data_IF_440770450090
#
_entry.id   IF_440770450090
#
_cell.length_a   1.000
_cell.length_b   1.000
_cell.length_c   1.000
_cell.angle_alpha   90.00
_cell.angle_beta   90.00
_cell.angle_gamma   90.00
#
_symmetry.space_group_name_H-M   'P 1'
#
loop_
_entity.id
_entity.type
_entity.pdbx_description
1 polymer ?
#
# COMPACT_ATOMS: atom_id res chain seq x y z
N UNK A 1 23.06 -20.16 20.80
CA UNK A 1 23.04 -18.68 19.96
C UNK A 1 22.39 -18.47 19.18
N UNK A 2 21.02 -18.01 19.70
CA UNK A 2 19.59 -17.75 18.48
C UNK A 2 19.93 -16.79 17.07
N UNK A 3 20.19 -17.87 15.91
CA UNK A 3 20.33 -17.06 14.26
C UNK A 3 18.96 -16.48 13.98
N UNK A 4 19.50 -15.55 13.08
CA UNK A 4 18.42 -14.89 12.30
C UNK A 4 17.33 -15.64 11.31
N UNK A 5 16.14 -15.58 11.29
CA UNK A 5 15.83 -16.62 9.83
C UNK A 5 15.96 -15.79 8.54
N UNK A 6 15.64 -16.74 7.40
CA UNK A 6 16.22 -16.28 6.19
C UNK A 6 15.54 -14.64 5.30
N UNK A 7 14.46 -14.67 6.41
CA UNK A 7 13.81 -13.21 6.63
C UNK A 7 14.04 -12.32 6.88
N UNK A 8 14.49 -12.09 8.17
CA UNK A 8 15.25 -11.35 9.39
C UNK A 8 16.67 -10.95 8.52
N UNK A 9 17.33 -12.18 8.47
CA UNK A 9 18.61 -11.72 7.63
C UNK A 9 18.57 -10.85 6.57
N UNK A 10 17.54 -11.19 5.39
CA UNK A 10 17.13 -10.53 4.32
C UNK A 10 17.17 -8.82 5.17
N UNK A 11 15.88 -8.51 6.02
CA UNK A 11 15.77 -7.23 6.19
C UNK A 11 17.13 -6.23 6.54
N UNK A 12 18.10 -6.93 7.62
CA UNK A 12 18.80 -6.46 7.98
C UNK A 12 20.23 -6.58 7.53
N UNK A 13 20.20 -7.63 5.98
CA UNK A 13 21.01 -6.91 4.94
C UNK A 13 20.77 -5.42 4.16
N UNK A 14 19.49 -5.40 4.07
CA UNK A 14 18.99 -4.47 3.41
C UNK A 14 18.98 -3.02 4.22
N UNK A 15 18.80 -3.41 5.82
CA UNK A 15 19.14 -2.00 6.31
C UNK A 15 20.63 -1.59 6.55
N UNK A 16 21.60 -2.45 6.60
CA UNK A 16 22.72 -2.40 6.76
C UNK A 16 23.50 -1.66 5.01
N UNK A 17 22.99 -2.41 4.00
CA UNK A 17 23.30 -1.92 3.07
C UNK A 17 22.81 -0.32 2.50
N UNK A 18 21.61 -0.20 2.78
CA UNK A 18 20.96 1.15 2.79
C UNK A 18 21.64 2.26 3.70
N UNK A 19 22.27 1.37 4.92
CA UNK A 19 23.15 2.66 5.74
C UNK A 19 24.29 2.86 5.28
N UNK A 20 25.02 2.07 4.65
CA UNK A 20 26.40 2.00 3.84
C UNK A 20 26.10 3.23 2.65
N UNK A 21 24.94 2.88 2.00
CA UNK A 21 24.97 3.81 0.49
C UNK A 21 24.73 5.55 1.16
N UNK A 22 23.94 5.48 2.24
CA UNK A 22 23.87 6.81 3.06
C UNK A 22 25.16 7.06 3.68
N UNK A 23 26.40 6.52 4.27
CA UNK A 23 27.72 6.82 4.72
C UNK A 23 28.22 7.12 3.49
N UNK A 24 28.35 6.67 2.33
CA UNK A 24 29.08 6.55 1.30
C UNK A 24 28.51 7.94 0.23
N UNK A 25 27.55 8.10 0.24
CA UNK A 25 26.64 9.30 -0.38
C UNK A 25 27.69 10.37 0.72
N UNK A 26 27.10 10.81 1.76
CA UNK A 26 27.15 11.72 2.35
C UNK A 26 28.93 12.18 2.72
N UNK A 27 29.76 10.73 2.53
CA UNK A 27 31.47 11.28 2.40
C UNK A 27 31.77 11.62 0.59
N UNK A 28 30.90 11.24 -0.50
CA UNK A 28 31.12 12.14 -1.41
C UNK A 28 30.19 13.75 -1.48
N UNK A 29 29.54 13.98 -0.99
CA UNK A 29 29.04 15.48 -0.57
C UNK A 29 30.07 15.98 0.03
N UNK A 30 30.51 15.40 1.05
CA UNK A 30 32.05 16.07 1.95
C UNK A 30 33.09 16.60 1.01
N UNK A 31 33.13 15.47 0.25
CA UNK A 31 34.35 15.45 -0.51
C UNK A 31 34.50 16.57 -1.78
N UNK A 32 33.29 16.15 -2.13
CA UNK A 32 32.99 17.71 -3.53
C UNK A 32 32.92 18.65 -2.58
N UNK A 33 32.55 19.51 -2.28
CA UNK A 33 32.65 20.76 -1.06
C UNK A 33 33.71 21.32 -0.72
N UNK A 34 34.64 20.24 -0.25
CA UNK A 34 36.01 20.49 0.00
C UNK A 34 37.02 20.57 -1.47
N UNK A 35 37.01 20.01 -2.27
CA UNK A 35 37.22 19.79 -3.34
C UNK A 35 36.99 20.99 -4.46
N UNK A 36 35.81 21.31 -4.43
CA UNK A 36 34.95 22.34 -5.39
C UNK A 36 35.13 23.87 -4.85
N UNK A 37 35.06 23.71 -3.59
CA UNK A 37 34.14 25.30 -2.66
C UNK A 37 33.38 25.32 -3.10
N UNK A 38 31.99 24.59 -3.81
CA UNK A 38 31.02 24.67 -4.44
C UNK A 38 30.08 23.82 -3.61
N UNK A 39 28.61 24.27 -3.23
CA UNK A 39 28.03 23.38 -2.62
C UNK A 39 27.45 21.87 -3.93
N UNK A 40 27.25 20.72 -3.24
CA UNK A 40 26.86 19.87 -3.86
C UNK A 40 25.68 19.83 -4.81
N UNK A 41 25.75 18.95 -5.78
CA UNK A 41 24.21 19.21 -6.58
C UNK A 41 22.91 18.79 -5.35
N UNK A 42 21.75 19.10 -5.84
CA UNK A 42 20.64 19.50 -5.01
C UNK A 42 20.30 18.15 -5.18
N UNK A 43 20.20 17.03 -6.08
CA UNK A 43 20.01 15.81 -6.04
C UNK A 43 20.58 14.87 -5.43
N UNK A 44 21.56 14.81 -5.06
CA UNK A 44 22.62 14.27 -4.30
C UNK A 44 21.90 13.96 -2.54
N UNK A 45 21.21 15.42 -2.71
CA UNK A 45 20.63 15.64 -1.32
C UNK A 45 19.59 14.86 -1.05
N UNK A 46 18.84 14.98 -2.19
CA UNK A 46 17.44 14.15 -2.44
C UNK A 46 17.81 12.61 -2.60
N UNK A 47 19.01 12.00 -3.17
CA UNK A 47 18.78 10.99 -3.14
C UNK A 47 19.49 10.12 -1.50
N UNK A 48 19.99 11.00 -0.52
CA UNK A 48 20.39 10.57 0.44
C UNK A 48 19.04 10.53 1.64
N UNK A 49 18.59 11.45 1.24
CA UNK A 49 16.92 11.73 1.49
C UNK A 49 16.48 10.08 1.59
N UNK A 50 15.98 10.25 0.06
CA UNK A 50 15.23 9.11 -0.23
C UNK A 50 15.95 7.49 0.55
N UNK A 51 17.44 7.64 0.66
CA UNK A 51 17.74 6.61 1.27
C UNK A 51 17.67 6.55 2.86
N UNK A 52 17.84 7.43 3.34
CA UNK A 52 17.15 7.90 4.60
C UNK A 52 16.11 7.43 5.08
N UNK A 53 14.66 7.99 4.16
CA UNK A 53 13.94 7.33 4.41
C UNK A 53 13.28 5.79 4.31
N UNK A 54 13.54 4.98 2.95
CA UNK A 54 14.16 3.65 2.75
C UNK A 54 14.87 2.95 4.35
N UNK A 55 15.95 3.63 4.60
CA UNK A 55 16.66 2.94 5.82
C UNK A 55 15.23 2.77 6.69
N UNK A 56 14.67 3.86 7.72
CA UNK A 56 14.16 4.09 8.49
C UNK A 56 12.10 3.38 8.04
N UNK A 57 12.13 3.18 7.15
CA UNK A 57 10.50 2.57 6.72
C UNK A 57 10.98 0.88 7.07
N UNK A 58 12.45 0.39 6.36
CA UNK A 58 13.17 -1.01 7.24
C UNK A 58 12.87 -1.39 8.34
N UNK A 59 13.66 -0.26 8.60
CA UNK A 59 14.12 -0.67 10.46
C UNK A 59 12.43 -0.78 11.28
N UNK A 60 11.87 0.06 10.83
CA UNK A 60 10.40 0.04 11.04
C UNK A 60 9.48 -0.93 10.92
N UNK A 61 9.44 -1.34 9.97
CA UNK A 61 9.10 -2.69 9.04
C UNK A 61 10.24 -4.55 9.85
N UNK A 62 10.85 -3.89 9.71
CA UNK A 62 12.05 -5.15 10.98
C UNK A 62 11.50 -5.21 12.23
N UNK A 63 11.38 -4.10 13.01
CA UNK A 63 10.60 -4.28 14.32
C UNK A 63 9.27 -4.56 14.38
N UNK A 64 8.35 -4.02 13.48
CA UNK A 64 7.14 -4.70 13.13
C UNK A 64 6.80 -6.54 13.03
N UNK A 65 7.94 -7.03 11.97
CA UNK A 65 8.38 -8.84 11.77
C UNK A 65 8.95 -9.42 12.72
N UNK A 66 9.48 -8.62 14.21
CA UNK A 66 10.19 -9.38 15.39
C UNK A 66 11.24 -9.42 15.06
N UNK A 67 12.04 -8.54 14.30
CA UNK A 67 13.91 -8.25 14.59
C UNK A 67 13.98 -7.79 15.86
N UNK A 68 14.68 -8.37 16.42
CA UNK A 68 15.09 -7.74 17.71
C UNK A 68 15.60 -6.59 17.44
N UNK A 69 15.41 -5.50 18.00
CA UNK A 69 15.94 -3.93 17.69
C UNK A 69 17.43 -3.87 18.48
N UNK A 70 18.13 -4.89 19.10
CA UNK A 70 19.67 -4.60 19.25
C UNK A 70 20.51 -5.62 17.99
N UNK A 71 19.59 -6.39 17.25
CA UNK A 71 20.39 -6.63 15.76
C UNK A 71 20.20 -5.62 14.59
N UNK A 72 18.84 -4.74 14.74
CA UNK A 72 19.12 -3.49 14.21
C UNK A 72 19.76 -2.51 14.18
N UNK A 73 19.66 -2.01 15.33
CA UNK A 73 20.95 -1.56 15.93
C UNK A 73 22.41 -1.48 15.60
N UNK A 74 22.63 -2.65 15.50
CA UNK A 74 24.32 -3.63 15.52
C UNK A 74 24.46 -3.18 13.89
N UNK A 75 23.44 -3.99 13.21
CA UNK A 75 23.57 -3.60 12.08
C UNK A 75 23.59 -2.03 11.15
N UNK A 76 22.67 -1.05 11.47
CA UNK A 76 23.46 0.35 11.43
C UNK A 76 24.78 1.29 11.96
N UNK A 77 24.84 0.48 13.22
CA UNK A 77 26.17 0.82 13.77
C UNK A 77 27.67 0.53 12.53
N UNK A 78 27.58 -0.42 12.07
CA UNK A 78 28.21 -1.07 11.19
C UNK A 78 28.05 -0.60 10.03
N UNK A 79 26.95 -0.08 9.39
CA UNK A 79 27.15 0.98 8.30
C UNK A 79 27.56 2.19 8.14
N UNK A 80 27.03 2.81 9.86
CA UNK A 80 27.82 3.88 10.15
C UNK A 80 29.15 4.25 10.36
N UNK A 81 29.97 2.84 10.48
CA UNK A 81 31.53 3.49 10.57
C UNK A 81 32.28 3.85 9.75
N UNK A 82 33.62 4.63 10.20
CA UNK A 82 34.30 5.53 8.87
C UNK A 82 34.52 4.43 7.55
N UNK A 83 34.92 3.26 8.05
CA UNK A 83 35.18 2.04 7.08
C UNK A 83 33.85 1.54 6.92
N UNK A 84 32.35 1.55 5.90
CA UNK A 84 31.50 0.74 6.37
C UNK A 84 31.73 -0.33 5.63
N UNK A 85 30.96 -1.28 6.14
CA UNK A 85 31.17 -2.48 5.30
C UNK A 85 29.94 -3.28 5.01
N UNK A 86 29.30 -3.56 3.75
CA UNK A 86 28.10 -4.13 3.36
C UNK A 86 28.06 -5.63 3.74
N UNK A 87 26.86 -5.86 3.97
CA UNK A 87 26.45 -7.29 4.76
C UNK A 87 27.21 -7.98 4.41
N UNK A 88 27.75 -9.37 5.27
CA UNK A 88 27.96 -10.33 4.65
C UNK A 88 27.23 -11.79 5.85
N UNK A 89 27.12 -12.75 5.07
CA UNK A 89 26.59 -14.13 5.75
C UNK A 89 27.18 -14.69 6.88
N UNK A 90 27.86 -14.67 7.01
CA UNK A 90 28.99 -14.69 8.26
C UNK A 90 29.06 -13.82 9.54
N UNK A 91 28.13 -13.24 9.34
CA UNK A 91 28.65 -11.53 10.59
C UNK A 91 27.85 -12.08 12.01
N UNK A 92 28.71 -12.45 12.72
CA UNK A 92 28.43 -12.01 14.30
C UNK A 92 27.14 -10.97 14.41
N UNK A 93 26.22 -11.86 14.91
CA UNK A 93 25.37 -10.86 15.35
C UNK A 93 25.00 -10.59 16.99
N UNK A 94 24.97 -9.76 17.80
CA UNK A 94 24.76 -9.17 19.22
C UNK A 94 23.50 -10.57 19.68
N UNK A 95 24.04 -10.47 20.89
CA UNK A 95 22.59 -11.80 21.59
C UNK A 95 21.28 -11.19 21.45
N UNK A 96 20.30 -11.45 20.86
CA UNK A 96 19.12 -10.94 21.05
C UNK A 96 18.10 -10.63 22.07
N UNK A 97 17.09 -9.23 22.27
CA UNK A 97 16.87 -9.28 23.21
C UNK A 97 14.93 -10.02 23.14
N UNK A 98 14.47 -10.17 24.05
CA UNK A 98 13.28 -11.00 23.89
C UNK A 98 12.32 -10.18 23.12
N UNK A 99 11.80 -11.24 22.18
CA UNK A 99 10.35 -10.25 21.48
C UNK A 99 9.26 -10.85 21.88
N UNK A 100 8.30 -9.73 21.95
CA UNK A 100 7.04 -10.39 22.42
C UNK A 100 6.04 -10.65 21.22
N UNK A 101 6.14 -11.71 21.04
CA UNK A 101 5.63 -12.20 19.85
C UNK A 101 4.37 -12.28 19.84
N UNK A 102 3.15 -12.34 21.21
CA UNK A 102 1.82 -12.51 20.91
C UNK A 102 1.46 -10.75 20.54
N UNK A 103 2.39 -9.93 21.22
CA UNK A 103 2.37 -8.42 20.90
C UNK A 103 1.66 -8.13 19.26
N UNK A 104 3.12 -8.85 19.04
CA UNK A 104 3.46 -8.74 17.28
C UNK A 104 1.93 -9.48 16.27
N UNK A 105 1.54 -10.50 16.84
CA UNK A 105 0.50 -11.40 16.53
C UNK A 105 -1.02 -10.92 16.55
N UNK A 106 -1.02 -9.73 17.48
CA UNK A 106 -2.13 -8.87 17.89
C UNK A 106 -2.16 -7.62 16.79
N UNK A 107 -0.90 -7.45 16.55
CA UNK A 107 -0.78 -5.93 15.25
C UNK A 107 -0.94 -6.37 14.12
N UNK A 108 -0.89 -7.94 13.24
CA UNK A 108 -0.67 -8.15 12.37
C UNK A 108 -2.91 -8.83 13.03
N UNK A 109 -2.89 -9.47 13.55
CA UNK A 109 -4.88 -9.16 13.36
C UNK A 109 -5.46 -8.73 13.42
N UNK A 110 -5.02 -7.52 13.69
CA UNK A 110 -5.79 -5.87 13.61
C UNK A 110 -5.75 -5.45 12.12
N UNK A 111 -4.54 -5.12 11.51
CA UNK A 111 -4.21 -5.56 10.29
C UNK A 111 -5.45 -5.98 9.17
N UNK A 112 -5.09 -7.64 9.56
CA UNK A 112 -6.19 -8.58 9.16
C UNK A 112 -7.83 -8.01 9.05
N UNK A 113 -8.40 -7.68 10.45
CA UNK A 113 -9.28 -7.24 10.48
C UNK A 113 -9.69 -6.06 9.28
N UNK A 114 -8.91 -4.86 9.61
CA UNK A 114 -8.85 -3.65 8.87
C UNK A 114 -9.18 -4.37 7.43
N UNK A 115 -8.42 -5.09 6.61
CA UNK A 115 -8.32 -5.52 5.53
C UNK A 115 -10.13 -6.11 5.64
N UNK A 116 -10.34 -7.14 6.04
CA UNK A 116 -11.63 -7.24 6.00
C UNK A 116 -12.79 -6.56 6.18
N UNK A 117 -12.81 -5.64 7.20
CA UNK A 117 -13.68 -4.11 7.21
C UNK A 117 -13.93 -3.39 5.75
N UNK A 118 -12.62 -2.78 4.94
CA UNK A 118 -12.39 -2.39 3.86
C UNK A 118 -12.89 -3.23 3.13
N UNK A 119 -12.54 -4.26 2.74
CA UNK A 119 -13.10 -5.62 1.76
C UNK A 119 -14.90 -5.48 1.75
N UNK A 120 -15.35 -5.44 2.98
CA UNK A 120 -16.20 -5.96 3.20
C UNK A 120 -17.69 -4.62 2.72
N UNK A 121 -16.93 -3.16 3.04
CA UNK A 121 -17.36 -1.85 2.28
C UNK A 121 -16.88 -2.00 0.78
N UNK A 122 -16.57 -2.52 0.06
CA UNK A 122 -15.96 -2.54 -1.03
C UNK A 122 -17.64 -3.34 -1.84
N UNK A 123 -17.38 -4.41 -1.38
CA UNK A 123 -18.21 -5.67 -1.58
C UNK A 123 -19.96 -5.03 -1.45
N UNK A 124 -20.28 -3.90 -0.37
CA UNK A 124 -21.39 -3.69 -0.21
C UNK A 124 -21.38 -2.58 -1.23
N UNK A 125 -20.85 -1.70 -1.56
CA UNK A 125 -20.48 -0.59 -2.77
C UNK A 125 -21.16 -1.14 -4.03
N UNK A 126 -20.29 -1.83 -4.22
CA UNK A 126 -20.53 -2.73 -5.59
C UNK A 126 -22.06 -3.11 -5.57
N UNK A 127 -22.72 -3.67 -4.75
CA UNK A 127 -24.24 -3.65 -4.53
C UNK A 127 -25.24 -2.39 -4.78
N UNK A 128 -24.69 -1.77 -3.73
CA UNK A 128 -25.79 -0.56 -3.68
C UNK A 128 -25.38 0.11 -4.80
N UNK A 129 -24.33 0.08 -5.44
CA UNK A 129 -24.25 1.63 -6.66
C UNK A 129 -24.79 2.84 -5.99
N UNK A 130 -23.95 3.18 -5.20
CA UNK A 130 -23.95 4.62 -4.80
C UNK A 130 -23.10 5.80 -5.76
N UNK A 131 -24.01 7.01 -5.95
CA UNK A 131 -23.66 8.11 -6.65
C UNK A 131 -21.73 8.50 -5.91
N UNK A 132 -21.84 7.85 -5.09
CA UNK A 132 -20.36 7.92 -5.01
C UNK A 132 -19.47 7.92 -5.76
N UNK A 133 -18.13 8.99 -5.43
CA UNK A 133 -17.30 8.73 -6.84
C UNK A 133 -16.07 7.41 -7.28
N UNK A 134 -16.48 6.91 -8.21
CA UNK A 134 -15.88 5.75 -8.53
C UNK A 134 -14.42 6.01 -8.84
N UNK A 135 -13.90 7.17 -8.62
CA UNK A 135 -11.99 7.31 -8.37
C UNK A 135 -12.24 6.91 -6.83
N UNK A 136 -12.57 7.61 -5.60
CA UNK A 136 -12.78 7.06 -4.42
C UNK A 136 -12.61 5.27 -4.14
N UNK A 137 -13.82 4.71 -4.94
CA UNK A 137 -13.76 3.61 -4.62
C UNK A 137 -12.78 2.35 -5.52
N UNK A 138 -11.78 3.34 -6.62
CA UNK A 138 -10.67 2.81 -6.94
C UNK A 138 -9.37 3.04 -6.51
N UNK A 139 -9.58 4.32 -5.65
CA UNK A 139 -8.39 4.78 -4.39
C UNK A 139 -8.28 3.49 -3.48
N UNK A 140 -9.33 3.02 -3.19
CA UNK A 140 -9.55 2.14 -1.59
C UNK A 140 -9.61 0.54 -1.95
N UNK A 141 -9.82 0.31 -3.39
CA UNK A 141 -9.46 -0.52 -3.89
C UNK A 141 -7.70 -0.78 -4.09
N UNK A 142 -7.11 -0.69 -4.29
CA UNK A 142 -5.56 0.02 -4.62
C UNK A 142 -4.95 0.18 -3.14
N UNK A 143 -5.41 0.72 -1.97
CA UNK A 143 -5.15 0.99 -1.04
C UNK A 143 -5.26 -0.58 0.20
N UNK A 144 -6.57 -1.10 -0.12
CA UNK A 144 -6.81 -2.39 0.23
C UNK A 144 -5.51 -3.34 -0.29
N UNK A 145 -5.04 -3.43 -1.32
CA UNK A 145 -4.48 -4.30 -1.83
C UNK A 145 -2.72 -3.81 -1.45
N UNK A 146 -2.72 -2.80 -1.15
CA UNK A 146 -1.46 -2.55 -0.54
C UNK A 146 -1.01 -2.81 0.78
N UNK A 147 -2.56 -2.54 2.09
CA UNK A 147 -2.65 -2.56 3.34
C UNK A 147 -2.60 -4.56 3.64
N UNK A 148 -3.28 -5.39 2.42
CA UNK A 148 -2.55 -6.88 2.34
C UNK A 148 -1.26 -7.44 2.05
N UNK A 149 -0.43 -6.69 0.76
CA UNK A 149 0.64 -6.70 0.56
C UNK A 149 1.29 -6.56 2.02
N UNK A 150 1.55 -5.40 2.38
CA UNK A 150 2.42 -5.29 3.85
C UNK A 150 2.00 -6.09 4.53
N UNK A 151 0.89 -6.80 4.98
CA UNK A 151 0.60 -7.98 5.83
C UNK A 151 0.87 -8.82 5.90
N UNK A 152 0.88 -9.24 4.53
CA UNK A 152 1.80 -10.60 4.19
C UNK A 152 3.04 -10.35 4.32
N UNK A 153 3.76 -9.63 3.52
CA UNK A 153 5.24 -9.25 3.86
C UNK A 153 5.72 -9.19 5.63
N UNK A 154 4.56 -8.83 6.64
CA UNK A 154 5.07 -8.73 7.81
C UNK A 154 4.75 -10.60 8.34
N UNK A 155 4.08 -11.22 7.92
CA UNK A 155 3.57 -12.42 7.84
C UNK A 155 4.61 -13.20 8.04
N UNK A 156 5.53 -12.61 6.53
CA UNK A 156 6.67 -13.33 6.05
C UNK A 156 7.92 -13.61 6.56
N UNK A 157 8.21 -12.05 7.57
CA UNK A 157 9.38 -11.73 8.32
C UNK A 157 8.77 -12.50 10.01
N UNK A 158 8.28 -12.38 10.06
CA UNK A 158 7.97 -12.66 11.73
C UNK A 158 7.79 -14.13 11.68
N UNK A 159 7.57 -15.21 10.02
CA UNK A 159 7.48 -16.36 10.05
C UNK A 159 6.75 -17.27 10.72
N UNK A 160 5.13 -16.37 10.35
CA UNK A 160 4.17 -17.02 10.78
C UNK A 160 3.70 -18.77 10.73
N UNK A 161 3.64 -19.46 11.59
CA UNK A 161 2.90 -20.64 11.22
C UNK A 161 1.80 -21.41 11.10
N UNK A 162 1.86 -22.41 10.37
CA UNK A 162 0.13 -22.76 9.84
C UNK A 162 -1.03 -22.44 11.36
N UNK A 163 -0.47 -22.92 12.53
CA UNK A 163 -1.91 -22.60 13.60
C UNK A 163 -1.71 -21.47 14.11
N UNK A 164 -0.49 -20.53 14.04
CA UNK A 164 -0.66 -18.82 13.84
C UNK A 164 -1.90 -18.37 12.91
N UNK A 165 -1.45 -18.75 11.81
CA UNK A 165 -1.89 -18.54 10.46
C UNK A 165 -3.89 -18.38 10.84
N UNK A 166 -4.24 -19.95 11.05
CA UNK A 166 -5.26 -20.50 11.04
C UNK A 166 -6.16 -19.37 12.56
N UNK A 167 -4.64 -19.32 13.49
CA UNK A 167 -6.14 -18.82 14.81
C UNK A 167 -6.24 -16.97 13.95
N UNK A 168 -5.28 -16.78 13.03
CA UNK A 168 -5.18 -14.98 13.19
C UNK A 168 -6.53 -14.68 11.69
N UNK A 169 -6.88 -15.43 10.87
CA UNK A 169 -7.26 -15.25 9.33
C UNK A 169 -8.15 -16.56 9.22
N UNK A 170 -8.20 -17.71 10.09
CA UNK A 170 -9.22 -18.98 9.21
C UNK A 170 -10.63 -18.41 8.57
N UNK A 171 -10.21 -19.03 7.82
CA UNK A 171 -11.08 -18.99 6.31
C UNK A 171 -12.56 -19.18 6.51
N UNK A 172 -13.26 -19.41 8.17
CA UNK A 172 -14.18 -19.60 8.58
C UNK A 172 -15.47 -18.98 7.72
N UNK A 173 -16.16 -19.57 6.94
CA UNK A 173 -17.73 -19.00 6.50
C UNK A 173 -18.16 -17.95 7.25
N UNK A 174 -18.29 -18.13 8.34
CA UNK A 174 -18.97 -17.26 9.65
C UNK A 174 -18.27 -15.59 9.61
N UNK A 175 -16.97 -15.33 9.19
CA UNK A 175 -16.31 -13.90 9.14
C UNK A 175 -17.24 -13.39 7.85
N UNK A 176 -17.16 -13.84 6.87
CA UNK A 176 -18.45 -13.38 5.46
C UNK A 176 -19.75 -13.11 6.08
N UNK A 177 -20.00 -13.76 6.50
CA UNK A 177 -21.22 -13.76 6.91
C UNK A 177 -21.75 -12.30 7.95
N UNK A 178 -21.03 -12.86 9.00
CA UNK A 178 -20.51 -11.53 9.94
C UNK A 178 -20.27 -10.14 9.65
N UNK A 179 -19.62 -10.25 8.60
CA UNK A 179 -18.95 -8.62 7.61
C UNK A 179 -20.22 -8.42 7.06
N UNK A 180 -20.78 -9.09 6.25
CA UNK A 180 -22.11 -9.19 5.25
C UNK A 180 -23.73 -8.50 6.02
N UNK A 181 -23.35 -9.37 7.01
CA UNK A 181 -24.25 -8.58 8.32
C UNK A 181 -24.02 -7.19 8.65
N UNK A 182 -23.09 -6.68 9.07
CA UNK A 182 -22.48 -5.82 9.32
C UNK A 182 -22.38 -4.39 8.46
N UNK A 183 -22.44 -4.50 7.31
CA UNK A 183 -22.14 -3.69 6.08
C UNK A 183 -23.84 -4.01 5.46
N UNK A 184 -24.67 -4.99 5.55
CA UNK A 184 -26.15 -4.73 5.07
C UNK A 184 -27.31 -3.43 5.30
N UNK A 185 -26.56 -3.22 6.56
CA UNK A 185 -27.15 -2.01 7.35
C UNK A 185 -27.11 -0.49 6.84
N UNK A 186 -26.41 -0.66 6.55
CA UNK A 186 -25.39 0.90 6.04
C UNK A 186 -26.37 1.32 4.44
N UNK A 187 -26.54 2.40 4.69
CA UNK A 187 -27.20 3.23 3.32
C UNK A 187 -26.10 3.47 2.95
N UNK A 188 -26.68 3.94 1.38
CA UNK A 188 -25.73 4.48 0.29
C UNK A 188 -25.37 5.77 0.73
N UNK A 189 -25.39 6.33 0.69
CA UNK A 189 -24.38 7.72 1.34
C UNK A 189 -23.78 7.36 2.67
N UNK A 190 -23.52 6.56 3.64
CA UNK A 190 -22.82 6.27 4.69
C UNK A 190 -21.66 5.52 4.09
N UNK A 191 -22.19 4.48 3.08
CA UNK A 191 -20.85 3.59 2.32
C UNK A 191 -20.18 4.75 1.63
N UNK A 192 -20.84 5.93 1.19
CA UNK A 192 -19.84 6.30 -0.09
C UNK A 192 -18.70 7.44 1.04
N UNK A 193 -19.86 7.92 2.32
CA UNK A 193 -18.61 8.91 3.04
C UNK A 193 -17.56 8.07 3.86
N UNK A 194 -17.79 6.74 4.25
CA UNK A 194 -16.91 6.26 4.82
C UNK A 194 -15.55 5.40 3.09
N UNK A 195 -16.35 5.22 1.86
CA UNK A 195 -15.18 5.10 1.02
C UNK A 195 -14.04 6.60 1.33
N UNK A 196 -15.60 7.64 1.10
CA UNK A 196 -14.22 8.67 0.95
C UNK A 196 -13.38 9.22 2.10
N UNK A 197 -13.50 8.81 3.10
CA UNK A 197 -13.09 8.61 4.01
C UNK A 197 -11.51 7.87 4.04
N UNK A 198 -11.88 6.57 4.07
CA UNK A 198 -10.53 5.64 3.97
C UNK A 198 -9.97 5.89 2.11
N UNK A 199 -10.39 6.81 1.46
CA UNK A 199 -9.64 7.28 -0.02
C UNK A 199 -8.55 8.40 0.59
N UNK A 200 -8.95 9.48 1.03
CA UNK A 200 -8.37 10.55 1.21
C UNK A 200 -7.97 10.84 2.68
N UNK A 201 -8.36 9.92 3.62
CA UNK A 201 -8.48 10.77 5.10
C UNK A 201 -7.59 9.63 5.74
N UNK A 202 -7.40 8.23 5.71
CA UNK A 202 -6.68 6.98 5.95
C UNK A 202 -5.22 7.48 6.27
N UNK A 203 -5.22 7.63 7.74
CA UNK A 203 -3.18 7.96 7.61
C UNK A 203 -2.55 6.86 8.31
N UNK A 204 -3.25 5.94 8.09
CA UNK A 204 -2.15 4.39 8.09
C UNK A 204 -1.47 4.59 7.17
N UNK A 205 -1.69 5.08 5.81
CA UNK A 205 -1.16 4.51 4.15
C UNK A 205 -0.02 5.70 4.50
N UNK A 206 -0.16 6.17 5.23
CA UNK A 206 1.15 6.92 5.18
C UNK A 206 2.76 6.31 5.48
N UNK A 207 2.09 5.50 6.68
CA UNK A 207 3.25 4.47 6.68
C UNK A 207 3.59 3.11 6.19
N UNK A 208 1.89 2.81 6.12
CA UNK A 208 1.62 1.18 4.93
C UNK A 208 2.51 1.57 3.78
N UNK A 209 2.27 2.24 3.17
CA UNK A 209 2.65 2.42 1.81
C UNK A 209 4.18 2.29 1.68
N UNK A 210 5.07 3.23 2.33
CA UNK A 210 6.37 3.33 2.10
C UNK A 210 6.90 2.42 2.78
N UNK A 211 6.53 1.18 3.91
CA UNK A 211 7.03 0.08 4.13
C UNK A 211 6.50 -1.23 3.17
N UNK A 212 5.78 -0.93 2.10
CA UNK A 212 5.39 -2.01 1.76
C UNK A 212 6.64 -1.84 0.42
N UNK A 213 6.57 -0.51 0.17
CA UNK A 213 7.16 0.05 -1.16
C UNK A 213 9.29 -0.60 -0.87
N UNK A 214 9.75 -0.11 0.63
CA UNK A 214 11.19 -0.31 1.53
C UNK A 214 11.19 -2.24 0.88
N UNK A 215 9.97 -2.49 1.87
CA UNK A 215 10.35 -4.02 1.84
C UNK A 215 10.67 -4.53 0.66
N UNK A 216 9.40 -4.30 -0.33
CA UNK A 216 9.79 -5.00 -2.01
C UNK A 216 10.89 -4.88 -2.61
N UNK A 217 11.29 -3.29 -1.88
CA UNK A 217 12.93 -3.19 -2.68
C UNK A 217 13.94 -4.27 -1.99
N UNK A 218 13.74 -4.51 -0.70
CA UNK A 218 14.63 -5.72 0.05
C UNK A 218 14.10 -6.78 -0.52
N UNK A 219 13.42 -6.76 -1.68
CA UNK A 219 13.12 -8.45 -2.03
C UNK A 219 12.36 -9.47 -1.40
N UNK A 220 11.11 -8.65 -0.50
CA UNK A 220 10.40 -9.26 -0.44
C UNK A 220 8.78 -8.87 -1.16
N UNK A 221 7.79 -10.11 -1.16
CA UNK A 221 6.80 -10.32 -1.45
C UNK A 221 5.46 -10.93 -1.15
N UNK A 222 4.42 -10.67 -0.88
CA UNK A 222 3.21 -11.31 -0.67
C UNK A 222 3.27 -13.09 -1.02
N UNK A 223 3.73 -12.96 -2.31
CA UNK A 223 3.31 -14.47 -2.94
C UNK A 223 4.74 -15.36 -1.85
N UNK A 224 5.90 -14.36 -1.41
CA UNK A 224 6.62 -15.39 -1.23
C UNK A 224 6.20 -15.68 0.68
N UNK A 225 4.98 -15.19 0.93
CA UNK A 225 4.69 -15.56 2.33
C UNK A 225 3.83 -17.18 2.05
N UNK A 226 4.57 -17.81 3.16
CA UNK A 226 3.97 -19.13 3.01
C UNK A 226 3.06 -19.75 3.66
N UNK A 227 2.29 -18.58 4.82
CA UNK A 227 0.88 -18.70 5.10
C UNK A 227 0.81 -17.33 4.77
N UNK A 228 0.25 -16.53 3.82
CA UNK A 228 -0.49 -15.37 3.60
C UNK A 228 -1.80 -14.98 4.17
N UNK A 229 -1.96 -13.67 4.38
CA UNK A 229 -3.67 -13.67 4.74
C UNK A 229 -4.53 -14.03 2.86
N UNK A 230 -6.03 -14.24 3.21
CA UNK A 230 -6.14 -14.22 2.01
C UNK A 230 -6.23 -12.87 1.36
N UNK A 231 -6.40 -13.60 -0.14
CA UNK A 231 -6.64 -12.11 -1.15
C UNK A 231 -7.61 -11.32 -0.87
N UNK A 232 -6.85 -9.77 -1.11
CA UNK A 232 -8.44 -9.01 -1.56
C UNK A 232 -9.78 -9.51 -2.14
N UNK A 233 -9.30 -10.03 -3.60
CA UNK A 233 -10.01 -10.56 -4.41
C UNK A 233 -10.97 -11.54 -3.45
N UNK A 234 -10.46 -12.47 -2.81
CA UNK A 234 -11.29 -13.44 -2.15
C UNK A 234 -12.03 -13.05 -1.43
N UNK A 235 -11.60 -11.93 0.24
CA UNK A 235 -12.24 -11.91 0.81
C UNK A 235 -13.65 -10.94 -0.01
N UNK A 236 -13.39 -9.97 -0.73
CA UNK A 236 -14.71 -9.85 -1.51
C UNK A 236 -15.65 -10.61 -2.28
N UNK A 237 -15.38 -11.43 -2.58
CA UNK A 237 -15.55 -12.43 -2.87
C UNK A 237 -16.62 -12.78 -2.11
N UNK A 238 -15.95 -13.61 -0.99
CA UNK A 238 -16.76 -14.12 0.34
C UNK A 238 -17.98 -13.17 0.47
N UNK A 239 -17.75 -11.97 1.17
CA UNK A 239 -19.07 -11.32 1.30
C UNK A 239 -20.18 -11.00 0.60
N UNK A 240 -19.79 -10.51 -0.78
CA UNK A 240 -20.60 -10.33 -2.17
C UNK A 240 -21.58 -11.72 -2.11
N UNK A 241 -20.78 -13.23 -2.05
CA UNK A 241 -21.82 -14.54 -1.78
C UNK A 241 -22.55 -14.11 -0.40
N UNK A 242 -22.29 -13.54 0.71
CA UNK A 242 -22.83 -13.84 1.97
C UNK A 242 -23.92 -12.45 1.27
N UNK A 243 -23.60 -11.38 1.34
CA UNK A 243 -25.12 -10.75 1.05
C UNK A 243 -25.91 -10.88 -0.08
N UNK A 244 -25.69 -11.56 -1.01
CA UNK A 244 -26.48 -12.38 -2.07
C UNK A 244 -27.27 -13.63 -1.48
N UNK A 245 -27.06 -13.99 -0.73
CA UNK A 245 -27.93 -14.76 0.83
C UNK A 245 -28.69 -14.18 1.17
N UNK A 246 -28.63 -12.97 1.51
CA UNK A 246 -29.02 -12.12 2.69
C UNK A 246 -29.95 -11.26 1.99
N UNK A 247 -29.75 -10.82 1.19
CA UNK A 247 -30.44 -9.63 0.44
C UNK A 247 -30.93 -10.27 -1.17
N UNK A 248 -31.98 -10.93 -1.37
CA UNK A 248 -31.79 -11.95 -2.82
C UNK A 248 -32.95 -10.61 -3.37
N UNK A 249 -33.06 -9.63 -3.09
CA UNK A 249 -33.90 -8.97 -3.52
C UNK A 249 -32.93 -7.63 -4.45
N UNK A 250 -31.69 -7.81 -3.79
CA UNK A 250 -30.83 -6.84 -4.49
C UNK A 250 -29.44 -7.75 -5.24
N UNK A 251 -30.15 -8.68 -6.65
CA UNK A 251 -29.77 -9.93 -7.44
C UNK A 251 -28.82 -9.62 -7.81
N UNK A 252 -27.92 -10.24 -7.83
CA UNK A 252 -26.35 -9.88 -8.91
C UNK A 252 -26.92 -9.70 -10.59
N UNK A 253 -27.23 -8.64 -10.99
CA UNK A 253 -27.58 -8.19 -12.18
C UNK A 253 -28.46 -7.01 -12.42
N UNK A 254 -27.53 -6.38 -11.97
CA UNK A 254 -26.70 -5.06 -12.70
C UNK A 254 -25.51 -5.29 -13.27
N UNK A 255 -25.56 -6.02 -13.94
CA UNK A 255 -24.31 -6.25 -14.97
C UNK A 255 -24.93 -4.98 -16.28
N UNK A 256 -24.17 -4.12 -16.28
CA UNK A 256 -24.16 -3.07 -17.45
C UNK A 256 -24.64 -2.99 -18.41
N UNK A 257 -26.58 -3.36 -18.72
CA UNK A 257 -26.91 -4.02 -20.13
C UNK A 257 -26.35 -2.66 -20.71
N UNK A 258 -25.56 -2.17 -21.97
CA UNK A 258 -25.01 -1.47 -23.15
C UNK A 258 -26.68 0.09 -23.37
N UNK A 259 -27.37 -0.75 -22.71
CA UNK A 259 -28.59 0.19 -23.14
C UNK A 259 -29.39 0.45 -22.04
N UNK A 260 -28.61 0.45 -20.84
CA UNK A 260 -29.62 1.02 -19.82
C UNK A 260 -29.18 1.82 -19.48
N UNK A 261 -28.13 2.75 -19.39
CA UNK A 261 -27.61 3.71 -19.41
C UNK A 261 -27.61 5.07 -20.88
N UNK A 262 -27.70 4.07 -21.70
CA UNK A 262 -28.91 5.10 -22.62
C UNK A 262 -30.12 5.58 -22.65
N UNK A 263 -30.48 4.46 -22.36
CA UNK A 263 -32.41 5.09 -21.75
C UNK A 263 -32.32 5.96 -20.91
N UNK A 264 -31.41 5.72 -19.62
CA UNK A 264 -31.71 6.67 -18.61
C UNK A 264 -30.58 8.12 -19.42
N UNK A 265 -30.15 8.41 -19.49
CA UNK A 265 -29.02 9.20 -20.47
C UNK A 265 -30.57 10.05 -21.22
N UNK A 266 -30.93 9.38 -22.31
CA UNK A 266 -31.97 9.89 -23.00
C UNK A 266 -33.30 10.68 -22.31
N UNK A 267 -33.51 9.63 -21.34
CA UNK A 267 -34.86 10.05 -20.55
C UNK A 267 -34.41 11.65 -19.15
N UNK A 268 -33.14 11.81 -19.42
CA UNK A 268 -33.27 13.15 -18.75
C UNK A 268 -32.97 13.76 -19.58
N UNK A 269 -32.60 13.99 -21.15
CA UNK A 269 -32.55 14.58 -21.95
C UNK A 269 -33.87 15.14 -22.67
N UNK A 270 -34.98 14.33 -22.27
CA UNK A 270 -36.36 14.45 -22.90
C UNK A 270 -36.89 14.48 -24.16
N UNK A 271 -35.58 13.36 -24.47
CA UNK A 271 -35.84 12.75 -25.78
C UNK A 271 -36.85 11.64 -26.12
N UNK A 272 -38.22 11.61 -25.52
CA UNK A 272 -39.24 10.76 -25.83
C UNK A 272 -39.68 10.99 -26.74
N UNK A 273 -39.32 10.46 -28.23
CA UNK A 273 -40.19 10.81 -29.10
C UNK A 273 -39.88 9.94 -30.18
N UNK A 274 -40.24 8.74 -30.90
CA UNK A 274 -40.82 8.15 -31.76
C UNK A 274 -39.82 8.20 -33.20
N UNK A 275 -38.34 8.15 -33.05
CA UNK A 275 -37.55 8.76 -34.45
C UNK A 275 -37.36 6.99 -35.05
N UNK A 276 -37.63 6.94 -36.65
CA UNK A 276 -37.48 5.80 -37.10
C UNK A 276 -35.91 5.43 -37.05
N UNK A 277 -35.36 4.29 -37.02
CA UNK A 277 -34.26 3.64 -37.30
C UNK A 277 -33.31 4.29 -38.77
N UNK A 278 -32.24 4.41 -38.17
CA UNK A 278 -31.29 4.85 -39.08
C UNK A 278 -30.12 3.64 -39.34
N UNK A 279 -30.46 3.72 -40.56
CA UNK A 279 -29.38 2.19 -40.91
C UNK A 279 -28.07 1.83 -40.41
N UNK A 280 -27.83 0.94 -39.67
CA UNK A 280 -26.41 0.69 -39.64
C UNK A 280 -24.98 0.89 -40.84
N UNK A 281 -23.89 1.39 -40.21
CA UNK A 281 -22.63 1.25 -40.78
C UNK A 281 -22.17 0.01 -40.41
N UNK A 282 -21.94 -0.61 -41.07
CA UNK A 282 -21.24 -1.76 -41.07
C UNK A 282 -19.96 -1.46 -41.24
N UNK A 283 -18.62 -1.84 -40.45
CA UNK A 283 -17.33 -1.89 -40.50
C UNK A 283 -16.70 -3.13 -39.72
N UNK A 284 -15.70 -3.63 -40.44
CA UNK A 284 -15.37 -4.65 -40.31
C UNK A 284 -14.21 -5.19 -39.80
N UNK A 285 -14.12 -6.11 -39.34
CA UNK A 285 -13.10 -7.10 -38.25
C UNK A 285 -12.05 -6.87 -39.48
N UNK A 286 -10.68 -6.59 -38.39
CA UNK A 286 -9.40 -6.55 -38.90
C UNK A 286 -8.75 -7.04 -37.34
N UNK A 287 -8.41 -8.28 -37.05
CA UNK A 287 -8.17 -8.58 -35.98
C UNK A 287 -6.09 -8.13 -36.43
N UNK A 288 -5.93 -7.74 -35.52
CA UNK A 288 -3.57 -7.64 -35.47
C UNK A 288 -3.54 -8.04 -34.43
N UNK A 289 -3.15 -9.41 -34.44
CA UNK A 289 -2.18 -9.81 -33.48
C UNK A 289 -1.00 -9.32 -33.69
N UNK A 290 -0.54 -8.43 -32.03
CA UNK A 290 0.99 -8.56 -32.16
C UNK A 290 0.72 -8.58 -30.97
N UNK A 291 2.15 -9.90 -30.83
CA UNK A 291 2.46 -10.70 -29.58
C UNK A 291 3.68 -9.53 -29.04
N UNK A 292 3.64 -8.79 -27.56
CA UNK A 292 4.09 -8.23 -27.13
C UNK A 292 4.84 -9.29 -26.30
N UNK A 293 6.73 -8.91 -27.01
CA UNK A 293 7.36 -9.55 -26.53
C UNK A 293 8.16 -8.92 -25.42
N UNK A 294 8.30 -9.40 -24.23
CA UNK A 294 8.69 -8.42 -22.69
C UNK A 294 10.33 -8.64 -22.70
N UNK A 295 10.83 -7.86 -23.67
CA UNK A 295 12.60 -7.79 -23.39
C UNK A 295 12.67 -6.83 -22.62
N UNK A 296 13.68 -7.82 -21.70
CA UNK A 296 14.52 -7.54 -20.39
C UNK A 296 15.59 -6.54 -20.47
N UNK A 297 15.21 -5.35 -20.33
CA UNK A 297 16.21 -4.17 -20.20
C UNK A 297 16.29 -3.04 -19.41
N UNK A 298 16.65 -2.05 -18.76
CA UNK A 298 17.08 -0.95 -18.39
C UNK A 298 15.87 -0.22 -17.63
N UNK A 299 15.82 -0.91 -16.25
CA UNK A 299 15.28 0.30 -15.73
C UNK A 299 16.63 1.02 -15.15
N UNK A 300 16.95 2.38 -15.40
CA UNK A 300 17.87 3.06 -14.90
C UNK A 300 16.79 4.33 -15.02
N UNK A 301 16.08 4.91 -14.33
CA UNK A 301 15.20 5.93 -13.68
C UNK A 301 14.12 5.76 -13.01
N UNK A 302 15.28 6.54 -12.11
CA UNK A 302 14.03 6.66 -10.88
C UNK A 302 13.14 7.86 -10.95
N UNK A 303 11.42 7.29 -10.57
CA UNK A 303 10.64 8.52 -11.23
C UNK A 303 11.15 9.51 -10.11
N UNK A 304 10.86 10.93 -10.60
CA UNK A 304 10.95 12.20 -10.36
C UNK A 304 9.94 12.56 -9.75
N UNK A 305 9.60 12.74 -8.04
CA UNK A 305 8.45 13.40 -8.08
C UNK A 305 8.86 14.88 -7.94
N UNK A 306 7.77 15.40 -8.52
CA UNK A 306 7.84 17.14 -8.44
C UNK A 306 7.16 17.37 -7.68
N UNK A 307 8.16 18.18 -6.31
CA UNK A 307 6.91 18.86 -5.62
C UNK A 307 6.64 20.20 -5.76
N UNK A 308 5.25 20.10 -5.34
CA UNK A 308 4.52 21.37 -5.63
C UNK A 308 4.95 22.21 -5.00
N UNK A 309 4.89 23.71 -5.08
CA UNK A 309 5.03 24.87 -4.66
C UNK A 309 4.54 25.14 -3.27
N UNK A 310 5.09 25.68 -2.41
CA UNK A 310 4.13 26.36 -0.91
C UNK A 310 3.38 27.77 -1.45
N UNK A 311 2.50 27.77 -0.79
CA UNK A 311 1.54 28.88 -0.72
C UNK A 311 2.23 29.71 0.39
N UNK A 312 2.98 30.41 -0.47
CA UNK A 312 3.21 32.37 0.77
C UNK A 312 1.90 32.85 1.42
N UNK A 313 1.81 32.42 2.99
CA UNK A 313 1.31 33.06 3.79
C UNK A 313 1.98 33.72 4.89
N UNK A 314 2.40 35.22 4.08
CA UNK A 314 2.74 36.25 5.42
C UNK A 314 2.18 37.69 4.93
N UNK A 315 1.07 37.68 5.23
CA UNK A 315 0.77 39.18 5.37
C UNK A 315 1.61 40.13 6.06
N UNK A 316 2.21 41.15 5.78
CA UNK A 316 2.31 42.21 5.84
C UNK A 316 0.62 43.55 6.62
N UNK A 317 0.96 43.74 8.04
CA UNK A 317 0.03 44.50 8.15
C UNK A 317 0.64 45.46 9.04
N UNK A 318 1.21 46.08 9.54
CA UNK A 318 2.03 47.30 10.24
C UNK A 318 1.15 48.29 9.65
N UNK A 319 0.66 49.75 10.40
CA UNK A 319 0.54 50.81 10.56
C UNK A 319 -0.93 51.67 11.05
N UNK A 320 -0.74 51.82 12.16
CA UNK A 320 -2.21 52.55 12.58
C UNK A 320 -1.86 53.11 14.01
N UNK A 321 -0.50 54.41 13.97
CA UNK A 321 -0.21 55.25 14.71
C UNK A 321 -1.40 55.81 14.89
N UNK A 322 -1.86 56.22 16.47
CA UNK A 322 -1.88 57.70 16.87
C UNK A 322 -1.79 57.45 18.89
N UNK A 323 -1.43 58.29 18.71
CA UNK A 323 -1.47 58.69 20.06
C UNK A 323 -0.12 60.07 21.06
N UNK A 324 -0.15 60.93 19.92
CA UNK A 324 0.16 62.23 20.28
C UNK A 324 0.28 63.28 19.68
#
# INVERSE_FOLDING_TARGET
>A
MIRPTRSQARVLKAIQNATVDITEGSRRIAEWTKNTAEPAPHRWHEDIQGRQDVRRWLESAARAGGVPQRWIDHVRERGERERPVRWRSDLYLRDPEPVDRDALLGVVGRDIAAIREIAALGARYALVGSDADAQAASIVERRLYQRWEHAAMLTQLLGITAAEAERLWATEPEWAARSAHAVSRLSPTVVGDRLMELAYVDRDMERIGPQAIALREAGFTALAARHAPPTPAYLVSEVKTALAVRDPEVGPEQEATPGRDIEHALEKVGLGGSATPPTAPVFSSAASHEAITVTRRAFDAAPVFSSAAEPEWFGRSGDAEVGL
#
